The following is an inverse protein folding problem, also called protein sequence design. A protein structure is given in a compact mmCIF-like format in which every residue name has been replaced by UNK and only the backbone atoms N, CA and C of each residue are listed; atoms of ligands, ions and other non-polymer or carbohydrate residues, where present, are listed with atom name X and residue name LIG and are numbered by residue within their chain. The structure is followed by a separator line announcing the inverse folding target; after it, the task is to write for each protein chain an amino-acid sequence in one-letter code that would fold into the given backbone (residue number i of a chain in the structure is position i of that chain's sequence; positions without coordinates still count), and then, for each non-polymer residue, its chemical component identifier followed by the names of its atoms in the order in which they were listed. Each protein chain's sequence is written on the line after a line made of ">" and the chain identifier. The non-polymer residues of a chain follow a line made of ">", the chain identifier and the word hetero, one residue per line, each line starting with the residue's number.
data_IF_010862776405
#
_entry.id   IF_010862776405
#
_cell.length_a   1.000
_cell.length_b   1.000
_cell.length_c   1.000
_cell.angle_alpha   90.00
_cell.angle_beta   90.00
_cell.angle_gamma   90.00
#
_symmetry.space_group_name_H-M   'P 1'
#
loop_
_entity.id
_entity.type
_entity.pdbx_description
1 polymer ?
#
# COMPACT_ATOMS: atom_id res chain seq x y z
N UNK A 1 30.37 -87.21 18.90
CA UNK A 1 30.49 -85.55 18.83
C UNK A 1 29.53 -84.97 18.55
N UNK A 2 28.59 -84.33 19.29
CA UNK A 2 27.33 -83.93 18.75
C UNK A 2 27.55 -82.21 19.14
N UNK A 3 27.20 -81.81 17.92
CA UNK A 3 27.67 -80.06 17.38
C UNK A 3 26.55 -79.41 17.85
N UNK A 4 26.69 -78.48 19.00
CA UNK A 4 26.01 -77.54 19.43
C UNK A 4 25.04 -77.02 18.64
N UNK A 5 23.84 -76.43 19.37
CA UNK A 5 23.35 -75.40 18.41
C UNK A 5 23.52 -74.20 19.43
N UNK A 6 23.94 -72.84 18.47
CA UNK A 6 23.89 -71.35 19.23
C UNK A 6 22.54 -71.22 18.73
N UNK A 7 21.47 -70.48 19.95
CA UNK A 7 20.76 -69.00 19.31
C UNK A 7 21.61 -68.08 19.64
N UNK A 8 21.55 -66.73 18.20
CA UNK A 8 21.93 -65.76 18.17
C UNK A 8 20.85 -64.91 18.21
N UNK A 9 21.00 -63.97 19.75
CA UNK A 9 20.03 -62.80 20.09
C UNK A 9 19.58 -61.80 18.90
N UNK A 10 18.28 -61.13 19.93
CA UNK A 10 18.12 -60.47 19.96
C UNK A 10 18.04 -59.16 18.71
N UNK A 11 17.21 -58.33 18.52
CA UNK A 11 16.78 -57.15 18.29
C UNK A 11 16.31 -56.79 16.50
N UNK A 12 15.21 -56.40 16.53
CA UNK A 12 14.99 -56.03 15.14
C UNK A 12 13.91 -55.45 15.70
N UNK A 13 13.47 -54.51 16.71
CA UNK A 13 12.33 -53.50 16.98
C UNK A 13 12.66 -52.34 16.68
N UNK A 14 12.09 -51.37 15.98
CA UNK A 14 11.48 -50.10 15.59
C UNK A 14 12.62 -49.25 14.68
N UNK A 15 12.43 -49.48 12.97
CA UNK A 15 13.17 -49.01 12.16
C UNK A 15 11.66 -48.08 11.12
N UNK A 16 10.80 -47.44 12.24
CA UNK A 16 9.81 -46.71 11.17
C UNK A 16 9.39 -45.75 12.12
N UNK A 17 9.24 -44.32 11.80
CA UNK A 17 9.29 -42.71 12.51
C UNK A 17 10.36 -42.29 12.70
N UNK A 18 10.86 -41.94 11.47
CA UNK A 18 12.37 -40.42 11.68
C UNK A 18 12.11 -39.57 10.31
N UNK A 19 11.10 -39.47 10.01
CA UNK A 19 10.28 -38.42 8.50
C UNK A 19 9.64 -37.63 9.44
N UNK A 20 9.86 -37.31 10.70
CA UNK A 20 8.96 -36.13 11.54
C UNK A 20 9.36 -35.00 10.61
N UNK A 21 8.31 -34.72 9.46
CA UNK A 21 8.48 -33.08 8.98
C UNK A 21 9.33 -31.88 9.77
N UNK A 22 10.29 -31.74 9.13
CA UNK A 22 10.87 -30.50 9.19
C UNK A 22 10.11 -29.76 8.30
N UNK A 23 8.84 -29.64 8.96
CA UNK A 23 8.37 -28.00 8.45
C UNK A 23 9.08 -27.11 8.61
N UNK A 24 10.05 -26.43 7.62
CA UNK A 24 10.40 -25.03 7.34
C UNK A 24 9.61 -24.10 7.88
N UNK A 25 9.98 -23.84 9.37
CA UNK A 25 9.13 -22.61 9.87
C UNK A 25 9.63 -21.42 8.26
N UNK A 26 9.17 -21.43 7.63
CA UNK A 26 9.56 -20.15 6.72
C UNK A 26 9.33 -19.10 7.91
N UNK A 27 10.27 -18.39 8.12
CA UNK A 27 10.22 -17.83 9.23
C UNK A 27 9.26 -15.84 7.89
N UNK A 28 7.93 -15.66 7.85
CA UNK A 28 7.46 -14.35 7.40
C UNK A 28 8.29 -13.36 7.31
N UNK A 29 8.86 -12.96 7.11
CA UNK A 29 9.70 -11.36 6.93
C UNK A 29 8.60 -10.39 7.45
N UNK A 30 9.54 -9.65 8.49
CA UNK A 30 8.69 -8.94 9.49
C UNK A 30 8.19 -7.99 8.71
N UNK A 31 6.67 -7.84 9.41
CA UNK A 31 6.16 -6.89 8.77
C UNK A 31 6.15 -5.18 7.57
N UNK A 32 7.04 -4.95 8.65
CA UNK A 32 7.77 -3.51 7.72
C UNK A 32 9.36 -3.65 7.57
N UNK A 33 9.63 -4.82 7.65
CA UNK A 33 11.14 -5.35 7.29
C UNK A 33 11.31 -5.40 5.34
N UNK A 34 11.45 -4.61 4.83
CA UNK A 34 12.26 -4.32 3.20
C UNK A 34 12.73 -5.40 2.80
N UNK A 35 12.45 -5.93 1.88
CA UNK A 35 12.63 -7.64 0.60
C UNK A 35 13.56 -6.89 0.02
N UNK A 36 14.76 -6.58 -0.12
CA UNK A 36 15.68 -5.68 -1.33
C UNK A 36 15.36 -7.12 -2.33
N UNK A 37 15.12 -6.56 -3.88
CA UNK A 37 15.70 -7.05 -4.61
C UNK A 37 16.38 -6.85 -5.74
N UNK A 38 17.38 -7.17 -6.52
CA UNK A 38 18.46 -6.93 -7.39
C UNK A 38 17.93 -6.20 -8.49
N UNK A 39 16.72 -6.81 -9.11
CA UNK A 39 16.26 -6.23 -10.52
C UNK A 39 16.02 -4.91 -10.16
N UNK A 40 16.77 -3.92 -11.49
CA UNK A 40 16.45 -2.51 -11.85
C UNK A 40 15.17 -1.69 -11.37
N UNK A 41 14.34 -2.52 -11.69
CA UNK A 41 12.65 -2.25 -11.64
C UNK A 41 12.62 -2.77 -10.16
N UNK A 42 13.12 -2.41 -8.83
CA UNK A 42 12.38 -3.14 -7.88
C UNK A 42 12.27 -1.69 -7.22
N UNK A 43 10.86 -1.97 -6.50
CA UNK A 43 10.34 -0.87 -5.89
C UNK A 43 9.71 -1.83 -4.75
N UNK A 44 10.19 -0.96 -3.51
CA UNK A 44 9.11 -1.39 -2.45
C UNK A 44 8.83 -0.30 -1.12
N UNK A 45 7.27 -0.08 -1.09
CA UNK A 45 6.64 0.75 -0.23
C UNK A 45 6.21 0.41 0.88
N UNK A 46 6.03 1.30 1.87
CA UNK A 46 5.62 1.30 3.29
C UNK A 46 4.55 2.73 2.84
N UNK A 47 3.17 2.93 2.41
CA UNK A 47 2.34 3.81 3.00
C UNK A 47 1.70 4.07 4.19
N UNK A 48 1.51 5.10 4.35
CA UNK A 48 0.50 4.86 5.84
C UNK A 48 -0.22 6.51 5.61
N UNK A 49 -1.85 6.15 5.72
CA UNK A 49 -2.53 7.27 5.53
C UNK A 49 -3.56 7.86 6.50
N UNK A 50 -3.62 8.71 6.71
CA UNK A 50 -4.83 9.62 7.64
C UNK A 50 -5.83 10.06 6.80
N UNK A 51 -7.06 9.95 7.17
CA UNK A 51 -8.21 11.06 6.64
C UNK A 51 -8.55 12.00 8.34
N UNK A 52 -8.22 13.03 8.34
CA UNK A 52 -8.82 13.09 9.78
C UNK A 52 -10.06 14.73 9.59
N UNK A 53 -10.50 14.20 10.75
CA UNK A 53 -11.94 14.83 11.44
C UNK A 53 -11.87 16.04 10.40
N UNK A 54 -11.22 17.08 10.61
CA UNK A 54 -11.09 18.47 10.15
C UNK A 54 -11.29 18.30 8.01
N UNK A 55 -11.04 17.24 7.72
CA UNK A 55 -10.94 16.69 6.41
C UNK A 55 -9.93 17.40 5.72
N UNK A 56 -8.84 17.54 6.88
CA UNK A 56 -6.99 17.59 6.04
C UNK A 56 -7.05 15.61 5.75
N UNK A 57 -6.15 15.57 5.00
CA UNK A 57 -5.26 14.51 4.47
C UNK A 57 -4.11 14.76 4.75
N UNK A 58 -3.54 13.01 5.30
CA UNK A 58 -2.13 12.97 5.61
C UNK A 58 -1.88 11.51 5.07
N UNK A 59 -0.31 11.47 4.41
CA UNK A 59 0.28 10.58 3.65
C UNK A 59 1.77 10.74 4.01
N UNK A 60 2.31 9.42 4.66
CA UNK A 60 3.60 8.90 5.09
C UNK A 60 4.19 7.93 4.05
N UNK A 61 5.03 8.38 3.39
CA UNK A 61 5.50 6.88 2.39
C UNK A 61 7.04 7.04 3.19
N UNK A 62 7.48 5.53 3.47
CA UNK A 62 8.68 4.82 3.41
C UNK A 62 9.09 3.95 2.41
N UNK A 63 9.93 4.04 1.73
CA UNK A 63 10.32 3.23 0.34
C UNK A 63 11.59 3.02 -0.12
N UNK A 64 11.96 1.69 -0.46
CA UNK A 64 13.35 1.12 -0.70
C UNK A 64 12.79 0.91 -2.70
N UNK A 65 13.82 1.14 -3.25
CA UNK A 65 13.98 1.33 -4.74
C UNK A 65 15.55 1.47 -5.51
N UNK A 66 15.63 0.10 -6.49
CA UNK A 66 16.70 0.64 -7.40
C UNK A 66 16.48 1.07 -8.79
N UNK A 67 15.41 1.92 -8.68
CA UNK A 67 14.91 2.46 -9.91
C UNK A 67 15.70 4.20 -9.77
N UNK A 68 16.05 4.63 -11.11
CA UNK A 68 17.42 5.68 -11.24
C UNK A 68 18.99 5.25 -10.78
N UNK A 69 19.74 5.89 -11.14
CA UNK A 69 20.84 5.98 -10.79
C UNK A 69 21.27 5.16 -9.61
N UNK A 70 22.20 3.96 -9.47
CA UNK A 70 22.25 3.45 -8.43
C UNK A 70 21.38 2.15 -8.20
N UNK A 71 21.80 1.20 -6.66
CA UNK A 71 21.00 1.12 -6.21
C UNK A 71 20.54 1.13 -5.11
N UNK A 72 19.47 0.29 -4.17
CA UNK A 72 18.88 0.43 -2.76
C UNK A 72 18.86 1.80 -2.24
N UNK A 73 17.70 2.50 -2.69
CA UNK A 73 18.13 4.26 -2.40
C UNK A 73 16.41 4.19 -1.31
N UNK A 74 16.74 4.46 -0.16
CA UNK A 74 15.81 5.23 0.38
C UNK A 74 14.64 6.25 -0.23
N UNK A 75 13.51 6.38 -0.05
CA UNK A 75 12.70 7.76 0.24
C UNK A 75 11.84 7.68 0.79
N UNK A 76 11.85 8.49 1.67
CA UNK A 76 10.54 8.94 2.95
C UNK A 76 10.34 10.21 2.14
N UNK A 77 8.86 10.16 1.92
CA UNK A 77 8.17 11.20 1.71
C UNK A 77 7.09 11.34 2.81
N UNK A 78 6.67 12.77 2.72
CA UNK A 78 5.04 13.14 3.28
C UNK A 78 4.33 13.82 2.54
N UNK A 79 3.24 14.27 2.93
CA UNK A 79 1.72 14.95 1.89
C UNK A 79 0.72 15.14 3.13
N UNK A 80 0.54 16.91 3.28
CA UNK A 80 -0.47 16.82 4.09
C UNK A 80 -1.16 17.81 3.59
N UNK A 81 -2.41 17.97 3.06
CA UNK A 81 -3.72 18.60 2.44
C UNK A 81 -4.67 18.97 3.23
N UNK A 82 -4.70 20.26 3.71
CA UNK A 82 -5.56 20.71 4.38
C UNK A 82 -6.53 21.00 3.28
N UNK A 83 -7.63 21.32 3.35
CA UNK A 83 -8.97 22.18 2.89
C UNK A 83 -8.63 23.21 2.38
N UNK A 84 -8.65 24.12 1.42
CA UNK A 84 -8.56 25.52 0.88
C UNK A 84 -7.17 25.64 1.10
N UNK A 85 -6.41 25.15 1.48
CA UNK A 85 -4.65 25.49 1.49
C UNK A 85 -3.80 24.91 0.47
N UNK A 86 -2.94 25.03 0.13
CA UNK A 86 -1.98 24.68 -0.49
C UNK A 86 -1.32 23.59 0.00
N UNK A 87 -0.60 22.64 -0.78
CA UNK A 87 -0.62 21.16 -0.12
C UNK A 87 1.32 20.83 0.60
N UNK A 88 1.58 20.28 0.83
CA UNK A 88 2.73 20.38 1.70
C UNK A 88 3.27 19.09 1.75
N UNK A 89 4.04 18.68 0.90
CA UNK A 89 4.33 17.29 0.22
C UNK A 89 6.10 17.40 0.19
N UNK A 90 6.94 17.38 1.11
CA UNK A 90 8.47 17.44 1.13
C UNK A 90 8.78 15.77 0.56
N UNK A 91 10.01 15.68 0.44
CA UNK A 91 10.67 14.38 -0.16
C UNK A 91 12.34 14.41 0.17
N UNK A 92 12.56 13.41 0.74
CA UNK A 92 13.91 13.32 1.06
C UNK A 92 14.50 11.75 0.30
N UNK A 93 15.67 11.53 -0.56
CA UNK A 93 15.95 10.30 -0.85
C UNK A 93 17.49 10.27 -0.27
N UNK A 94 17.71 8.98 0.16
CA UNK A 94 18.92 8.57 1.11
C UNK A 94 19.65 7.78 0.48
N UNK A 95 20.87 7.24 0.84
CA UNK A 95 21.50 5.89 0.49
C UNK A 95 21.29 4.79 0.80
N UNK A 96 21.75 3.90 0.05
CA UNK A 96 21.79 2.40 1.25
C UNK A 96 22.00 2.13 2.63
N UNK A 97 23.06 3.16 2.79
CA UNK A 97 23.42 3.10 4.63
C UNK A 97 22.95 4.16 5.72
N UNK A 98 21.75 4.16 4.98
CA UNK A 98 20.88 5.61 5.95
C UNK A 98 19.34 4.82 5.76
N UNK A 99 18.98 3.52 5.47
CA UNK A 99 17.92 3.15 5.65
C UNK A 99 18.14 2.22 6.27
N UNK A 100 17.70 1.16 7.03
CA UNK A 100 17.91 -0.17 7.57
C UNK A 100 16.26 -0.32 8.28
N UNK A 101 15.95 -2.11 9.03
CA UNK A 101 15.08 -2.29 9.75
C UNK A 101 15.48 -3.13 10.89
N UNK A 102 14.99 -3.05 12.10
CA UNK A 102 15.56 -2.99 13.21
C UNK A 102 13.90 -3.92 13.85
N UNK A 103 15.29 -5.63 13.82
CA UNK A 103 13.98 -6.80 14.37
C UNK A 103 13.75 -6.89 15.71
N UNK A 104 14.77 -6.04 16.51
CA UNK A 104 13.86 -6.16 17.80
C UNK A 104 13.13 -4.87 18.45
N UNK A 105 13.41 -3.85 17.78
CA UNK A 105 12.17 -3.01 18.10
C UNK A 105 10.90 -2.71 16.86
N UNK A 106 11.03 -3.53 15.96
CA UNK A 106 9.71 -3.77 14.92
C UNK A 106 10.09 -2.18 13.88
N UNK A 107 11.24 -1.37 13.64
CA UNK A 107 11.40 -0.28 13.38
C UNK A 107 12.37 -0.33 12.03
N UNK A 108 11.35 -0.05 10.85
CA UNK A 108 11.91 0.86 9.82
C UNK A 108 12.25 1.97 9.59
N UNK A 109 13.94 2.40 9.79
CA UNK A 109 14.46 3.63 9.42
C UNK A 109 14.79 3.81 8.23
N UNK A 110 14.67 5.13 7.28
CA UNK A 110 14.89 5.93 6.02
C UNK A 110 15.31 7.12 6.34
N UNK A 111 16.40 7.13 6.42
CA UNK A 111 16.99 8.67 7.39
C UNK A 111 16.45 9.09 8.41
N UNK A 112 15.89 10.12 8.23
CA UNK A 112 15.39 10.79 9.60
C UNK A 112 13.86 10.23 9.87
N UNK A 113 12.94 9.58 8.82
CA UNK A 113 11.99 8.85 8.83
C UNK A 113 12.25 7.69 9.81
N UNK A 114 11.01 7.27 10.59
CA UNK A 114 10.82 5.66 10.75
C UNK A 114 9.18 5.44 10.83
N UNK A 115 9.38 4.26 10.73
CA UNK A 115 7.72 3.44 11.31
C UNK A 115 8.34 2.08 12.21
N UNK A 116 7.50 2.26 13.33
CA UNK A 116 7.64 1.21 14.19
C UNK A 116 5.90 0.74 14.66
N UNK A 117 6.25 -0.47 14.50
CA UNK A 117 5.27 -1.55 14.95
C UNK A 117 5.66 -2.20 16.08
N UNK A 118 4.82 -1.87 17.21
CA UNK A 118 5.42 -2.86 18.73
C UNK A 118 4.17 -2.09 19.57
N UNK A 119 4.10 -3.62 20.90
CA UNK A 119 3.40 -2.96 21.64
C UNK A 119 1.46 -2.58 21.67
N UNK A 120 1.35 -3.56 20.06
CA UNK A 120 -0.13 -2.73 19.89
C UNK A 120 -0.60 -1.97 19.15
N UNK A 121 0.27 -1.04 18.80
CA UNK A 121 0.11 -0.04 18.26
C UNK A 121 1.26 0.17 16.92
N UNK A 122 1.22 1.26 15.99
CA UNK A 122 1.86 1.87 14.53
C UNK A 122 2.46 3.04 14.97
N UNK A 123 3.27 3.21 14.95
CA UNK A 123 3.75 4.88 15.21
C UNK A 123 4.73 5.44 13.67
N UNK A 124 4.35 6.26 13.24
CA UNK A 124 5.10 6.91 11.97
C UNK A 124 5.60 7.76 12.12
N UNK A 125 7.23 8.06 12.17
CA UNK A 125 7.40 10.06 12.09
C UNK A 125 8.23 9.95 10.66
N UNK A 126 7.96 11.41 10.35
CA UNK A 126 8.42 12.10 9.15
C UNK A 126 9.00 13.93 9.16
N UNK A 127 9.90 14.04 10.06
CA UNK A 127 10.58 15.20 10.13
C UNK A 127 11.14 15.40 8.90
N UNK A 128 10.92 16.63 7.88
CA UNK A 128 11.13 17.06 6.77
C UNK A 128 10.83 18.11 6.59
N UNK A 129 11.64 18.78 5.90
CA UNK A 129 11.77 20.48 5.12
C UNK A 129 11.49 21.35 6.03
N UNK A 130 11.94 21.42 7.52
CA UNK A 130 11.58 22.14 8.91
C UNK A 130 10.12 21.76 9.22
N UNK A 131 9.16 20.68 8.96
CA UNK A 131 8.05 20.50 9.48
C UNK A 131 8.22 18.89 9.97
N UNK A 132 7.03 18.58 10.38
CA UNK A 132 7.23 16.99 10.88
C UNK A 132 5.63 16.46 10.84
N UNK A 133 5.71 15.37 10.51
CA UNK A 133 4.21 14.04 10.30
C UNK A 133 4.46 12.89 11.86
N UNK A 134 3.72 13.66 12.63
CA UNK A 134 3.63 12.19 13.32
C UNK A 134 2.19 11.38 13.09
N UNK A 135 2.11 9.74 13.38
CA UNK A 135 1.04 8.93 12.72
C UNK A 135 1.32 7.76 13.29
N UNK A 136 -0.40 7.84 14.74
CA UNK A 136 -0.20 6.88 15.48
C UNK A 136 -1.50 6.45 15.16
N UNK A 137 -1.43 4.77 14.63
CA UNK A 137 -2.46 4.01 14.87
C UNK A 137 -2.63 3.13 15.88
N UNK A 138 -3.82 3.05 16.31
CA UNK A 138 -4.45 2.33 17.20
C UNK A 138 -4.78 0.85 17.08
N UNK A 139 -3.81 0.41 16.36
CA UNK A 139 -3.18 -1.25 15.84
C UNK A 139 -1.81 -1.68 15.21
N UNK A 140 -1.03 -2.75 15.15
CA UNK A 140 0.14 -3.37 15.31
C UNK A 140 -0.36 -3.31 13.24
N UNK A 141 0.67 -3.00 12.84
CA UNK A 141 0.49 -3.93 11.51
C UNK A 141 -0.11 -5.60 11.42
N UNK A 142 -0.81 -5.60 10.74
CA UNK A 142 -0.94 -7.24 10.37
C UNK A 142 -1.46 -7.10 8.76
N UNK A 143 -0.20 -7.95 7.82
CA UNK A 143 -0.06 -7.71 6.67
C UNK A 143 -1.63 -8.96 6.31
N UNK A 144 -1.88 -8.03 4.90
CA UNK A 144 -3.33 -9.11 4.72
C UNK A 144 -3.19 -8.87 3.01
N UNK A 145 -3.32 -10.17 2.52
CA UNK A 145 -3.28 -10.19 0.81
C UNK A 145 -4.30 -10.68 0.35
N UNK A 146 -5.63 -9.83 0.32
CA UNK A 146 -6.96 -10.32 -0.49
C UNK A 146 -6.53 -10.48 -1.65
N UNK A 147 -7.38 -11.94 -1.96
CA UNK A 147 -7.15 -12.72 -3.61
C UNK A 147 -6.68 -11.91 -4.53
N UNK A 148 -5.88 -11.85 -5.85
CA UNK A 148 -5.25 -11.14 -6.63
C UNK A 148 -4.58 -10.02 -6.27
N UNK A 149 -4.33 -9.75 -5.24
CA UNK A 149 -3.41 -8.89 -4.73
C UNK A 149 -1.53 -9.00 -5.08
N UNK A 150 -1.37 -9.94 -5.70
CA UNK A 150 -0.11 -10.77 -6.58
C UNK A 150 -0.61 -10.65 -8.04
N UNK A 151 0.16 -10.34 -8.79
CA UNK A 151 0.71 -9.95 -10.25
C UNK A 151 2.24 -10.40 -10.82
N UNK A 152 2.05 -11.77 -11.27
CA UNK A 152 3.46 -11.90 -12.03
C UNK A 152 3.29 -11.43 -13.55
N UNK A 153 4.29 -11.40 -14.28
CA UNK A 153 4.55 -10.79 -15.51
C UNK A 153 5.73 -11.56 -16.03
N UNK A 154 5.93 -12.61 -16.38
CA UNK A 154 6.88 -13.36 -16.75
C UNK A 154 8.02 -13.71 -15.21
N UNK A 155 8.92 -12.98 -15.25
CA UNK A 155 9.78 -13.42 -14.12
C UNK A 155 9.85 -12.17 -12.95
N UNK A 156 9.19 -11.32 -13.20
CA UNK A 156 8.56 -9.95 -12.63
C UNK A 156 7.19 -10.12 -11.77
N UNK A 157 7.14 -9.74 -10.37
CA UNK A 157 6.14 -9.57 -9.48
C UNK A 157 5.57 -8.43 -8.58
N UNK A 158 4.75 -7.93 -9.16
CA UNK A 158 4.12 -7.49 -8.05
C UNK A 158 3.30 -7.75 -7.21
N UNK A 159 3.21 -7.40 -5.58
CA UNK A 159 2.47 -8.30 -4.16
C UNK A 159 1.88 -6.33 -3.72
N UNK A 160 0.78 -6.93 -3.42
CA UNK A 160 -0.16 -5.75 -2.40
C UNK A 160 -0.69 -6.25 -0.98
N UNK A 161 -0.37 -5.82 -0.16
CA UNK A 161 -0.57 -6.57 0.90
C UNK A 161 -1.26 -4.42 1.53
N UNK A 162 -2.67 -5.10 1.95
CA UNK A 162 -3.12 -4.27 3.53
C UNK A 162 -2.62 -4.64 5.21
N UNK A 163 -1.59 -3.26 5.37
CA UNK A 163 -1.40 -3.76 6.85
C UNK A 163 -1.83 -3.36 7.78
N UNK A 164 -2.88 -2.13 7.32
CA UNK A 164 -3.84 -1.32 8.99
C UNK A 164 -5.33 -1.05 7.45
N UNK A 165 -6.50 -2.09 7.80
CA UNK A 165 -7.41 -1.84 6.76
C UNK A 165 -8.25 -0.60 7.42
N UNK A 166 -8.11 -0.31 8.74
CA UNK A 166 -9.05 -0.09 9.79
C UNK A 166 -8.44 0.72 10.77
N UNK A 167 -7.89 1.88 11.20
CA UNK A 167 -7.62 2.29 12.43
C UNK A 167 -7.74 3.46 12.83
N UNK A 168 -8.15 3.54 14.16
CA UNK A 168 -8.17 4.96 14.88
C UNK A 168 -6.73 5.62 14.86
N UNK A 169 -6.81 7.01 14.54
CA UNK A 169 -5.32 7.39 14.36
C UNK A 169 -5.80 8.43 15.13
N UNK A 170 -4.63 9.04 15.67
CA UNK A 170 -4.29 10.64 15.99
C UNK A 170 -2.61 10.78 14.82
N UNK A 171 -2.94 11.65 14.48
CA UNK A 171 -2.15 12.40 13.85
C UNK A 171 -1.50 14.09 14.52
N UNK A 172 -0.20 14.11 14.69
CA UNK A 172 0.45 15.41 14.96
C UNK A 172 0.89 15.52 13.81
N UNK A 173 1.01 17.45 13.43
CA UNK A 173 1.64 17.86 12.19
C UNK A 173 1.82 19.32 12.25
N UNK A 174 3.00 19.65 11.89
CA UNK A 174 3.72 20.64 12.60
C UNK A 174 4.29 21.12 10.73
N UNK A 175 3.73 22.04 9.95
CA UNK A 175 3.97 22.32 8.86
C UNK A 175 5.05 23.51 9.26
N UNK A 176 6.07 23.39 8.20
CA UNK A 176 7.10 24.66 7.88
C UNK A 176 6.57 25.91 8.96
N UNK A 177 7.48 26.44 9.73
CA UNK A 177 6.97 27.87 10.56
C UNK A 177 5.45 27.55 10.81
N UNK A 178 5.34 27.07 11.22
CA UNK A 178 3.69 26.78 11.59
C UNK A 178 3.87 26.24 12.90
N UNK A 179 2.88 26.16 13.41
CA UNK A 179 2.41 25.62 14.95
C UNK A 179 2.24 24.35 15.10
N UNK A 180 2.72 23.41 15.96
CA UNK A 180 2.24 21.93 15.82
C UNK A 180 1.27 21.88 16.22
N UNK A 181 0.16 20.64 15.80
CA UNK A 181 -1.62 20.18 15.67
C UNK A 181 -1.70 19.15 16.13
N UNK A 182 -2.54 18.71 16.93
CA UNK A 182 -2.75 17.23 16.98
C UNK A 182 -4.16 17.42 16.62
N UNK A 183 -4.92 16.15 15.62
CA UNK A 183 -6.00 15.78 15.13
C UNK A 183 -6.27 14.33 15.47
N UNK A 184 -7.42 14.44 15.34
CA UNK A 184 -8.10 12.34 15.25
C UNK A 184 -8.91 12.48 13.66
N UNK A 185 -8.94 10.94 13.47
CA UNK A 185 -9.18 10.42 12.26
C UNK A 185 -9.21 8.92 12.39
N UNK A 186 -9.39 8.55 10.77
CA UNK A 186 -9.28 6.82 10.57
C UNK A 186 -8.03 6.50 9.36
N UNK A 187 -7.21 5.76 9.97
CA UNK A 187 -5.95 5.32 9.45
C UNK A 187 -5.91 4.25 8.72
N UNK A 188 -5.01 4.40 7.56
CA UNK A 188 -5.01 3.25 6.83
C UNK A 188 -3.74 2.80 6.93
N UNK A 189 -2.97 1.96 6.22
CA UNK A 189 -1.29 1.43 5.91
C UNK A 189 -1.35 0.30 4.83
N UNK A 190 -0.93 0.70 3.90
CA UNK A 190 -0.32 -0.78 2.86
C UNK A 190 1.07 -0.94 2.73
N UNK A 191 1.67 -2.22 2.08
CA UNK A 191 2.91 -2.63 1.73
C UNK A 191 2.46 -3.13 0.31
N UNK A 192 3.17 -2.29 -0.94
CA UNK A 192 4.01 -2.70 -2.07
C UNK A 192 4.96 -3.25 -2.23
N UNK A 193 5.13 -4.12 -3.01
CA UNK A 193 6.47 -4.62 -3.48
C UNK A 193 6.49 -5.12 -5.12
N UNK A 194 7.42 -4.42 -5.65
CA UNK A 194 7.34 -4.67 -7.05
C UNK A 194 8.83 -4.56 -7.71
N UNK A 195 8.98 -5.73 -8.91
CA UNK A 195 9.82 -6.21 -9.66
C UNK A 195 9.41 -5.62 -11.32
N UNK A 196 7.97 -5.90 -11.05
CA UNK A 196 7.77 -5.05 -12.61
C UNK A 196 7.62 -3.05 -12.86
N UNK A 197 7.85 -3.24 -14.12
CA UNK A 197 8.05 -1.76 -14.39
C UNK A 197 7.15 -1.23 -14.29
N UNK A 198 6.65 0.31 -13.75
CA UNK A 198 5.41 0.78 -12.90
C UNK A 198 4.58 1.17 -14.31
N UNK A 199 5.26 1.75 -15.48
CA UNK A 199 4.77 1.50 -17.05
C UNK A 199 4.00 0.29 -17.58
N UNK A 200 3.98 -1.13 -16.89
CA UNK A 200 3.86 -2.29 -17.37
C UNK A 200 2.72 -2.94 -16.58
N UNK A 201 2.50 -2.28 -15.05
CA UNK A 201 2.01 -2.80 -14.11
C UNK A 201 0.57 -2.68 -14.16
N UNK A 202 -0.10 -1.29 -14.80
CA UNK A 202 -1.68 -1.29 -14.44
C UNK A 202 -1.79 -0.07 -15.70
N UNK A 203 -2.81 -0.30 -16.17
CA UNK A 203 -3.60 1.15 -17.02
C UNK A 203 -3.79 1.86 -16.11
N UNK A 204 -4.66 1.56 -15.36
CA UNK A 204 -5.69 2.29 -14.21
C UNK A 204 -5.77 1.68 -12.75
N UNK A 205 -5.77 2.30 -12.18
CA UNK A 205 -6.26 2.02 -10.56
C UNK A 205 -7.17 2.59 -9.85
N UNK A 206 -7.98 2.16 -9.11
CA UNK A 206 -8.98 3.04 -8.63
C UNK A 206 -8.83 2.30 -6.73
N UNK A 207 -8.81 3.64 -6.26
CA UNK A 207 -8.87 2.75 -4.63
C UNK A 207 -9.90 3.45 -3.57
N UNK A 208 -10.47 3.32 -2.70
CA UNK A 208 -11.37 3.96 -2.15
C UNK A 208 -11.30 3.18 -0.87
N UNK A 209 -11.26 4.37 0.24
CA UNK A 209 -11.36 4.26 1.44
C UNK A 209 -11.64 5.03 2.28
N UNK A 210 -12.87 4.52 2.86
CA UNK A 210 -14.02 5.29 3.86
C UNK A 210 -13.27 4.68 4.96
N UNK A 211 -12.62 5.79 6.12
CA UNK A 211 -12.04 5.82 6.97
C UNK A 211 -12.60 6.31 8.36
N UNK A 212 -13.66 6.80 8.00
CA UNK A 212 -14.13 7.56 8.94
C UNK A 212 -15.63 7.37 9.11
N UNK A 213 -16.50 7.71 9.89
CA UNK A 213 -17.96 6.97 10.66
C UNK A 213 -18.12 5.86 10.61
N UNK A 214 -19.75 5.49 10.64
CA UNK A 214 -19.60 4.42 11.44
C UNK A 214 -19.70 3.41 10.51
N UNK A 215 -19.43 3.24 9.53
CA UNK A 215 -19.27 2.43 8.08
C UNK A 215 -17.97 2.59 7.43
N UNK A 216 -16.74 1.75 7.50
CA UNK A 216 -15.38 1.59 6.94
C UNK A 216 -15.46 0.64 6.15
N UNK A 217 -14.92 1.02 4.84
CA UNK A 217 -14.82 0.10 3.97
C UNK A 217 -13.60 0.60 2.88
N UNK A 218 -12.76 -0.47 2.75
CA UNK A 218 -11.59 -0.36 1.75
C UNK A 218 -12.07 -0.80 0.38
N UNK A 219 -11.66 -0.31 -0.54
CA UNK A 219 -11.43 -0.77 -1.94
C UNK A 219 -10.60 -0.84 -2.61
N UNK A 220 -10.15 -1.70 -3.84
CA UNK A 220 -8.94 -1.69 -4.59
C UNK A 220 -9.22 -2.45 -6.25
N UNK A 221 -9.01 -1.78 -6.66
CA UNK A 221 -9.34 -2.07 -8.40
C UNK A 221 -8.37 -1.74 -9.34
N UNK A 222 -7.41 -2.11 -10.01
CA UNK A 222 -6.58 -2.68 -11.00
C UNK A 222 -7.41 -2.84 -12.18
N UNK A 223 -6.81 -1.85 -13.15
CA UNK A 223 -6.80 -2.93 -14.60
C UNK A 223 -5.36 -3.28 -15.00
N UNK A 224 -5.25 -4.28 -16.01
CA UNK A 224 -3.64 -4.53 -16.85
C UNK A 224 -3.62 -3.66 -17.87
N UNK A 225 -2.46 -3.70 -18.59
CA UNK A 225 -2.12 -3.08 -19.79
C UNK A 225 -2.45 -4.13 -20.89
N UNK A 226 -2.88 -5.90 -20.40
CA UNK A 226 -3.58 -6.39 -21.00
C UNK A 226 -5.49 -6.52 -21.25
N UNK A 227 -5.76 -5.61 -20.16
CA UNK A 227 -7.46 -5.78 -19.92
C UNK A 227 -7.73 -6.32 -18.58
N UNK A 228 -7.18 -7.32 -18.64
CA UNK A 228 -6.95 -7.98 -17.05
C UNK A 228 -7.68 -7.16 -15.75
N UNK A 229 -8.51 -8.06 -15.00
CA UNK A 229 -8.77 -7.15 -13.98
C UNK A 229 -8.20 -8.27 -12.46
N UNK A 230 -7.89 -7.33 -11.75
CA UNK A 230 -7.40 -7.90 -10.39
C UNK A 230 -6.09 -7.54 -10.11
N UNK A 231 -5.91 -6.70 -8.41
CA UNK A 231 -7.18 -7.15 -7.55
C UNK A 231 -8.43 -6.47 -7.85
N UNK A 232 -9.23 -6.79 -7.45
CA UNK A 232 -10.93 -5.75 -7.80
C UNK A 232 -11.11 -6.35 -6.03
N UNK A 233 -11.89 -5.98 -5.55
CA UNK A 233 -12.27 -6.38 -4.25
C UNK A 233 -12.81 -5.25 -3.41
N UNK A 234 -14.30 -5.34 -2.88
CA UNK A 234 -14.32 -4.26 -1.52
C UNK A 234 -13.92 -5.05 -0.22
N UNK A 235 -13.89 -4.62 0.72
CA UNK A 235 -13.51 -4.72 2.09
C UNK A 235 -14.18 -4.20 3.72
N UNK A 236 -15.43 -4.77 4.06
CA UNK A 236 -16.04 -3.82 5.11
C UNK A 236 -15.13 -4.18 6.24
N UNK A 237 -15.03 -3.14 7.32
CA UNK A 237 -14.59 -3.45 8.91
C UNK A 237 -15.16 -4.52 9.47
N UNK A 238 -14.73 -5.99 10.04
CA UNK A 238 -15.22 -6.70 10.82
C UNK A 238 -15.26 -7.92 9.66
N UNK A 239 -15.61 -7.96 8.13
CA UNK A 239 -15.91 -9.07 7.37
C UNK A 239 -14.66 -9.45 6.53
N UNK A 240 -14.60 -10.31 5.67
CA UNK A 240 -13.59 -10.77 4.79
C UNK A 240 -13.47 -9.68 3.21
N UNK A 241 -12.40 -9.81 2.83
CA UNK A 241 -12.25 -9.09 1.81
C UNK A 241 -13.94 -10.02 0.75
N UNK A 242 -14.04 -8.86 -0.13
CA UNK A 242 -15.07 -9.63 -1.32
C UNK A 242 -14.63 -9.57 -2.33
N UNK A 243 -14.23 -10.18 -3.32
CA UNK A 243 -13.79 -10.25 -4.84
C UNK A 243 -15.29 -9.55 -5.16
N UNK A 244 -14.46 -8.99 -6.61
CA UNK A 244 -15.54 -8.16 -7.41
C UNK A 244 -14.70 -8.69 -8.76
N UNK A 245 -15.92 -8.40 -9.65
CA UNK A 245 -15.06 -8.95 -11.14
C UNK A 245 -14.64 -8.05 -12.43
N UNK A 246 -14.81 -6.75 -12.34
CA UNK A 246 -14.31 -5.80 -12.71
C UNK A 246 -14.70 -4.32 -12.57
N UNK A 247 -14.55 -3.29 -13.26
CA UNK A 247 -15.02 -1.73 -13.19
C UNK A 247 -14.85 -1.12 -13.84
N UNK A 248 -16.15 -0.19 -14.19
CA UNK A 248 -15.84 0.60 -15.53
C UNK A 248 -15.44 1.75 -14.65
N UNK A 249 -14.69 2.82 -15.63
CA UNK A 249 -14.22 4.15 -15.00
C UNK A 249 -14.74 5.44 -15.85
N UNK A 250 -15.48 6.17 -15.60
CA UNK A 250 -15.73 7.30 -16.64
C UNK A 250 -15.29 8.46 -16.04
N UNK A 251 -15.20 9.24 -17.22
CA UNK A 251 -14.37 10.45 -16.54
C UNK A 251 -14.97 11.85 -17.13
N UNK A 252 -15.55 12.41 -16.21
CA UNK A 252 -16.33 13.74 -16.96
C UNK A 252 -15.27 15.41 -16.60
N UNK A 253 -15.08 16.19 -17.42
CA UNK A 253 -14.04 17.23 -17.50
C UNK A 253 -12.36 16.67 -17.83
N UNK A 254 -11.79 17.37 -17.58
CA UNK A 254 -10.07 17.43 -17.32
C UNK A 254 -9.23 18.16 -16.60
N UNK A 255 -8.21 17.48 -15.91
CA UNK A 255 -6.74 17.89 -15.14
C UNK A 255 -7.69 18.41 -13.97
N UNK A 256 -7.50 19.56 -13.08
CA UNK A 256 -8.26 19.47 -12.20
C UNK A 256 -9.61 19.84 -11.75
N UNK A 257 -10.29 20.03 -13.44
CA UNK A 257 -12.00 19.94 -13.05
C UNK A 257 -12.37 18.49 -13.67
N UNK A 258 -11.67 17.01 -13.05
CA UNK A 258 -12.00 15.75 -13.14
C UNK A 258 -12.95 15.55 -12.70
N UNK A 259 -13.98 15.00 -12.54
CA UNK A 259 -15.17 14.73 -11.85
C UNK A 259 -14.92 12.56 -12.69
N UNK A 260 -14.88 11.84 -11.89
CA UNK A 260 -14.87 10.39 -11.89
C UNK A 260 -16.14 9.70 -11.59
N UNK A 261 -16.77 8.91 -12.12
CA UNK A 261 -17.78 7.51 -11.97
C UNK A 261 -16.76 6.64 -12.30
N UNK A 262 -17.24 5.13 -11.41
CA UNK A 262 -16.86 4.27 -10.87
C UNK A 262 -17.82 2.96 -10.85
N UNK A 263 -18.11 2.39 -11.71
CA UNK A 263 -18.82 1.15 -11.64
C UNK A 263 -18.22 -0.17 -11.47
N UNK A 264 -18.47 -0.73 -10.04
CA UNK A 264 -18.39 -1.98 -9.85
C UNK A 264 -18.88 -3.08 -10.00
N UNK A 265 -18.76 -3.71 -10.63
CA UNK A 265 -19.71 -5.43 -11.18
C UNK A 265 -19.03 -6.49 -10.44
N UNK A 266 -20.18 -7.41 -9.61
CA UNK A 266 -20.29 -8.64 -9.34
C UNK A 266 -22.04 -9.58 -9.88
N UNK A 267 -21.56 -10.71 -10.39
CA UNK A 267 -22.88 -11.53 -10.98
C UNK A 267 -23.57 -10.88 -11.59
N UNK A 268 -22.73 -10.52 -12.39
CA UNK A 268 -23.39 -9.88 -13.89
C UNK A 268 -24.51 -8.49 -13.89
N UNK A 269 -24.10 -8.18 -12.71
CA UNK A 269 -24.69 -6.49 -12.70
C UNK A 269 -23.90 -5.55 -11.86
N UNK A 270 -24.24 -4.15 -11.63
CA UNK A 270 -23.61 -3.49 -10.69
C UNK A 270 -23.70 -3.67 -9.54
N UNK A 271 -22.48 -3.82 -9.07
CA UNK A 271 -22.73 -3.89 -7.37
C UNK A 271 -22.63 -2.85 -6.25
N UNK A 272 -22.16 -1.45 -6.91
CA UNK A 272 -21.90 -0.37 -6.42
C UNK A 272 -21.31 0.60 -7.57
N UNK A 273 -21.53 1.84 -7.31
CA UNK A 273 -21.25 3.00 -7.91
C UNK A 273 -20.58 3.82 -6.62
N UNK A 274 -19.41 4.43 -7.31
CA UNK A 274 -18.43 5.38 -6.31
C UNK A 274 -18.01 6.68 -7.08
N UNK A 275 -18.74 7.72 -6.79
CA UNK A 275 -18.43 8.99 -7.88
C UNK A 275 -17.60 10.18 -6.61
N UNK A 276 -16.63 10.55 -7.83
CA UNK A 276 -15.83 11.75 -6.57
C UNK A 276 -16.84 12.90 -6.77
N UNK A 277 -16.74 13.51 -5.69
CA UNK A 277 -17.15 15.20 -5.11
C UNK A 277 -16.44 15.83 -5.12
N UNK A 278 -15.54 16.04 -4.31
CA UNK A 278 -14.17 17.28 -4.91
C UNK A 278 -13.14 16.82 -4.49
N UNK A 279 -12.18 17.75 -5.91
CA UNK A 279 -10.59 17.21 -6.14
C UNK A 279 -10.32 17.72 -4.83
N UNK A 280 -9.42 17.03 -4.17
CA UNK A 280 -8.40 17.33 -2.96
C UNK A 280 -6.89 17.45 -3.79
N UNK A 281 -6.03 16.92 -4.69
CA UNK A 281 -5.39 16.71 -5.59
C UNK A 281 -4.80 16.19 -6.60
N UNK A 282 -4.83 16.90 -7.38
CA UNK A 282 -3.82 15.67 -8.98
C UNK A 282 -2.28 16.19 -8.57
N UNK A 283 -2.10 15.21 -8.63
CA UNK A 283 -0.26 14.72 -8.87
C UNK A 283 -0.04 14.13 -10.13
N UNK A 284 0.68 15.01 -11.33
CA UNK A 284 1.27 14.65 -12.22
C UNK A 284 3.06 14.30 -12.18
N UNK A 285 3.65 13.87 -11.16
CA UNK A 285 5.30 13.89 -11.36
C UNK A 285 6.14 13.98 -12.57
N UNK A 286 5.50 13.22 -13.57
CA UNK A 286 6.11 13.21 -14.93
C UNK A 286 5.85 14.54 -15.58
N UNK A 287 4.85 14.95 -15.82
CA UNK A 287 4.57 16.06 -16.53
C UNK A 287 5.25 17.16 -15.74
N UNK A 288 5.08 17.43 -14.24
CA UNK A 288 5.66 18.55 -13.47
C UNK A 288 7.29 18.66 -14.14
N UNK A 289 7.83 17.41 -14.54
CA UNK A 289 9.35 17.53 -15.16
C UNK A 289 9.72 18.03 -16.45
N UNK A 290 8.48 18.41 -17.26
CA UNK A 290 8.45 19.41 -18.00
C UNK A 290 9.22 18.63 -19.48
N UNK A 291 10.60 19.27 -19.96
CA UNK A 291 10.92 18.72 -20.85
C UNK A 291 11.94 16.86 -20.63
N UNK A 292 12.10 17.45 -19.46
CA UNK A 292 13.02 16.59 -18.44
C UNK A 292 12.21 15.16 -18.55
N UNK A 293 10.77 15.22 -18.40
CA UNK A 293 9.70 14.11 -17.82
C UNK A 293 10.07 12.78 -19.10
N UNK A 294 10.27 13.75 -20.38
CA UNK A 294 10.94 12.47 -21.28
C UNK A 294 11.87 11.91 -21.40
N UNK A 295 12.32 11.71 -20.70
CA UNK A 295 13.64 11.11 -20.19
C UNK A 295 12.87 9.91 -18.97
N UNK A 296 12.33 10.21 -18.34
CA UNK A 296 12.07 9.07 -17.31
C UNK A 296 11.19 8.31 -17.50
N UNK A 297 10.19 9.32 -18.90
CA UNK A 297 8.73 7.86 -19.04
C UNK A 297 8.57 6.83 -19.28
N UNK A 298 10.10 6.51 -20.41
CA UNK A 298 9.79 5.10 -20.39
C UNK A 298 10.25 4.02 -19.52
N UNK A 299 10.46 4.38 -18.79
CA UNK A 299 10.54 3.62 -16.96
C UNK A 299 9.75 3.53 -16.39
N UNK A 300 9.10 4.74 -16.01
CA UNK A 300 7.94 4.83 -14.57
C UNK A 300 7.04 5.00 -15.20
N UNK A 301 6.74 5.08 -16.60
CA UNK A 301 5.57 5.80 -17.31
C UNK A 301 5.00 7.21 -17.25
N UNK A 302 3.95 7.73 -17.09
CA UNK A 302 3.34 8.85 -16.98
C UNK A 302 2.42 8.60 -15.67
N UNK A 303 2.50 8.28 -14.66
CA UNK A 303 1.22 8.14 -13.87
C UNK A 303 0.86 10.00 -13.26
N UNK A 304 -0.62 9.60 -13.46
CA UNK A 304 -1.65 10.87 -13.21
C UNK A 304 -2.24 10.48 -12.37
N UNK A 305 -2.01 10.67 -10.66
CA UNK A 305 -2.89 10.58 -9.18
C UNK A 305 -3.89 11.66 -8.93
N UNK A 306 -5.34 11.48 -9.08
CA UNK A 306 -6.19 12.51 -8.70
C UNK A 306 -6.75 11.92 -7.36
N UNK A 307 -6.64 12.45 -6.07
CA UNK A 307 -6.88 12.15 -4.79
C UNK A 307 -8.44 13.11 -4.63
N UNK A 308 -9.55 12.48 -4.32
CA UNK A 308 -10.97 13.06 -4.27
C UNK A 308 -11.45 12.89 -2.56
N UNK A 309 -12.24 13.40 -2.79
CA UNK A 309 -13.49 13.11 -1.35
C UNK A 309 -14.77 12.33 -2.67
N UNK A 310 -14.97 11.24 -2.15
CA UNK A 310 -16.22 10.69 -2.68
C UNK A 310 -17.03 9.84 -1.97
N UNK A 311 -18.17 8.86 -2.79
CA UNK A 311 -19.46 8.70 -1.85
C UNK A 311 -19.29 7.34 -2.69
N UNK A 312 -19.68 5.94 -1.87
CA UNK A 312 -20.02 4.77 -2.73
C UNK A 312 -21.20 4.69 -2.65
N UNK A 313 -22.01 4.13 -3.23
CA UNK A 313 -23.47 3.99 -3.39
C UNK A 313 -23.98 2.91 -3.80
N UNK A 314 -24.52 1.45 -2.61
CA UNK A 314 -24.36 0.50 -3.27
C UNK A 314 -26.28 0.45 -2.69
N UNK A 315 -27.02 -0.35 -3.55
CA UNK A 315 -28.38 -0.91 -3.40
C UNK A 315 -29.37 -1.19 -2.32
N UNK A 316 -29.74 -0.33 -1.79
CA UNK A 316 -30.66 -0.63 0.00
C UNK A 316 -29.58 -0.28 0.47
N UNK A 317 -28.47 0.19 0.81
CA UNK A 317 -27.69 1.10 1.72
C UNK A 317 -27.78 2.23 1.89
N UNK A 318 -27.16 3.02 2.48
CA UNK A 318 -26.94 4.52 2.92
C UNK A 318 -25.40 4.80 1.96
N UNK A 319 -25.47 5.61 1.17
CA UNK A 319 -24.26 5.85 0.68
C UNK A 319 -22.78 6.15 1.53
N UNK A 320 -21.82 5.90 1.48
CA UNK A 320 -21.15 5.87 2.29
C UNK A 320 -19.79 7.02 1.74
N UNK A 321 -19.10 8.19 2.62
CA UNK A 321 -18.25 9.15 2.43
C UNK A 321 -16.84 8.29 2.30
N UNK A 322 -16.33 9.04 1.58
CA UNK A 322 -14.48 8.35 2.00
C UNK A 322 -13.70 9.23 1.06
N UNK A 323 -12.60 8.85 0.62
CA UNK A 323 -11.42 9.26 -0.26
C UNK A 323 -10.99 8.25 -0.79
N UNK A 324 -11.11 8.90 -2.68
CA UNK A 324 -11.22 8.19 -3.84
C UNK A 324 -9.89 8.63 -4.69
N UNK A 325 -9.36 7.29 -4.83
CA UNK A 325 -8.10 7.82 -5.79
C UNK A 325 -8.05 7.28 -7.07
N UNK A 326 -7.92 7.87 -8.01
CA UNK A 326 -7.93 7.04 -9.43
C UNK A 326 -6.18 6.92 -10.11
N UNK A 327 -5.57 6.36 -10.01
CA UNK A 327 -4.56 6.73 -10.95
C UNK A 327 -4.63 5.95 -12.57
N UNK A 328 -4.06 6.74 -13.53
CA UNK A 328 -3.89 6.36 -14.83
C UNK A 328 -2.76 7.10 -15.37
N UNK A 329 -2.61 6.05 -16.33
CA UNK A 329 -1.37 6.39 -17.35
C UNK A 329 -1.21 7.58 -18.68
N UNK A 330 -1.00 8.73 -17.84
CA UNK A 330 -1.43 10.01 -18.77
C UNK A 330 -2.23 10.19 -18.43
N UNK A 331 -2.59 11.47 -18.88
CA UNK A 331 -3.76 12.37 -19.05
C UNK A 331 -5.04 12.08 -20.30
N UNK A 332 -5.23 11.01 -21.02
CA UNK A 332 -5.74 10.55 -21.70
C UNK A 332 -7.53 10.32 -21.50
#
# INVERSE_FOLDING_TARGET
>A
MPHEARPQSLMMVVALIATLAWSGIASAAAPLEPTPAPNDNYGESFTFIGDLEDGTFVLVQLSVTNLGPGSRHGICRASVLKPGQKAWTPQKKVGEREWRYDAMTGTLQVGACSARSAGGFTRVEAPLDNGRVALEYAAPVAPQSPEGSEVEVGNARYRHEVTLAFSPLRATVQLPKGTEATYSGGGYADHTRSTIAPAKLAKRWVRFRALRGDERLVLLAREGQDGEFGPVYTWEEGATPRPLEYFTLNREGAKERSAWKVELHSGGGAAAVLRSTSLIQRSAPVEELGVLGGLVRPVVGSPVTYLHRAVLERAGKEPVAGLMEVTLEGDQ
#
